data_IF_114417688772
#
_entry.id   IF_114417688772
#
_cell.length_a   1.000
_cell.length_b   1.000
_cell.length_c   1.000
_cell.angle_alpha   90.00
_cell.angle_beta   90.00
_cell.angle_gamma   90.00
#
_symmetry.space_group_name_H-M   'P 1'
#
loop_
_entity.id
_entity.type
_entity.pdbx_description
1 polymer ?
#
# COMPACT_ATOMS: atom_id res chain seq x y z
N UNK A 1 14.50 -33.90 -1.88
CA UNK A 1 15.61 -32.84 -1.88
C UNK A 1 14.72 -32.20 -0.67
N UNK A 2 15.15 -31.91 0.48
CA UNK A 2 14.53 -31.39 1.65
C UNK A 2 15.54 -30.14 1.44
N UNK A 3 14.54 -29.18 1.55
CA UNK A 3 15.29 -27.43 1.42
C UNK A 3 14.79 -27.44 2.71
N UNK A 4 16.29 -27.10 3.34
CA UNK A 4 16.27 -26.62 5.08
C UNK A 4 15.73 -25.55 4.97
N UNK A 5 14.88 -25.10 5.54
CA UNK A 5 13.40 -24.01 5.69
C UNK A 5 15.34 -23.23 6.57
N UNK A 6 15.71 -22.25 5.58
CA UNK A 6 16.63 -21.37 6.15
C UNK A 6 15.51 -20.24 7.04
N UNK A 7 16.28 -20.25 8.39
CA UNK A 7 14.78 -19.19 9.25
C UNK A 7 14.60 -18.16 8.29
N UNK A 8 13.69 -17.80 8.50
CA UNK A 8 13.55 -15.99 7.65
C UNK A 8 13.60 -15.30 9.07
N UNK A 9 14.94 -14.45 8.14
CA UNK A 9 15.72 -13.46 8.98
C UNK A 9 14.94 -12.56 9.25
N UNK A 10 15.05 -11.48 10.57
CA UNK A 10 13.90 -10.92 11.18
C UNK A 10 13.74 -9.59 9.96
N UNK A 11 12.66 -8.75 9.92
CA UNK A 11 12.43 -7.54 9.41
C UNK A 11 13.51 -6.37 9.39
N UNK A 12 13.73 -5.91 10.53
CA UNK A 12 14.86 -5.06 10.84
C UNK A 12 16.21 -5.35 10.23
N UNK A 13 16.21 -6.45 10.46
CA UNK A 13 17.85 -7.01 10.29
C UNK A 13 18.07 -7.01 8.66
N UNK A 14 16.80 -7.48 7.37
CA UNK A 14 16.62 -7.01 6.42
C UNK A 14 16.59 -5.68 5.96
N UNK A 15 16.28 -4.41 6.75
CA UNK A 15 16.26 -3.35 6.58
C UNK A 15 17.68 -2.84 6.45
N UNK A 16 18.64 -3.34 7.72
CA UNK A 16 20.06 -3.08 7.29
C UNK A 16 20.30 -3.86 6.75
N UNK A 17 20.63 -4.95 6.15
CA UNK A 17 20.95 -5.16 5.18
C UNK A 17 20.85 -4.43 3.32
N UNK A 18 20.03 -4.41 3.29
CA UNK A 18 19.20 -3.49 2.19
C UNK A 18 20.41 -2.35 1.70
N UNK A 19 20.39 -1.58 3.50
CA UNK A 19 21.27 -0.72 3.24
C UNK A 19 22.66 -0.56 3.19
N UNK A 20 22.89 -1.96 3.31
CA UNK A 20 24.53 -2.14 2.83
C UNK A 20 24.71 -3.01 1.96
N UNK A 21 25.17 -2.25 1.01
CA UNK A 21 24.90 -3.25 -0.46
C UNK A 21 26.27 -4.01 -0.08
N UNK A 22 27.52 -4.19 0.20
CA UNK A 22 28.43 -4.83 0.79
C UNK A 22 27.96 -6.75 1.25
N UNK A 23 26.86 -6.32 2.02
CA UNK A 23 26.45 -7.63 2.35
C UNK A 23 25.57 -8.63 1.30
N UNK A 24 25.20 -8.25 0.16
CA UNK A 24 24.10 -8.80 -0.61
C UNK A 24 24.54 -10.09 -0.73
N UNK A 25 25.79 -10.42 -1.59
CA UNK A 25 25.86 -11.54 -0.95
C UNK A 25 25.42 -12.55 -0.12
N UNK A 26 24.89 -11.94 1.08
CA UNK A 26 24.08 -13.11 2.30
C UNK A 26 22.44 -12.93 1.46
N UNK A 27 22.05 -12.31 0.65
CA UNK A 27 20.81 -11.82 -0.19
C UNK A 27 20.54 -12.90 -1.08
N UNK A 28 21.97 -13.33 -2.04
CA UNK A 28 21.78 -13.91 -2.75
C UNK A 28 21.53 -15.50 -2.64
N UNK A 29 21.63 -15.81 -1.37
CA UNK A 29 21.15 -17.15 -0.63
C UNK A 29 20.13 -17.44 0.01
N UNK A 30 18.98 -15.94 0.00
CA UNK A 30 17.52 -16.26 0.38
C UNK A 30 16.64 -16.73 -0.86
N UNK A 31 15.92 -17.74 -0.39
CA UNK A 31 14.93 -17.62 -1.43
C UNK A 31 13.86 -15.84 -1.80
N UNK A 32 13.89 -15.87 -3.16
CA UNK A 32 13.22 -14.69 -3.63
C UNK A 32 12.10 -14.50 -3.41
N UNK A 33 10.86 -15.71 -2.77
CA UNK A 33 9.42 -15.19 -1.94
C UNK A 33 9.95 -14.55 -0.38
N UNK A 34 10.98 -14.42 -0.09
CA UNK A 34 11.30 -13.89 1.10
C UNK A 34 11.66 -12.73 1.25
N UNK A 35 12.25 -12.47 -0.05
CA UNK A 35 12.90 -10.69 -0.53
C UNK A 35 11.40 -10.25 -1.34
N UNK A 36 10.63 -10.81 -1.89
CA UNK A 36 9.64 -9.89 -2.08
C UNK A 36 8.68 -9.91 -0.93
N UNK A 37 8.27 -10.88 0.05
CA UNK A 37 7.55 -10.82 0.96
C UNK A 37 8.40 -9.36 1.74
N UNK A 38 9.43 -9.33 2.34
CA UNK A 38 9.99 -7.92 2.75
C UNK A 38 9.74 -7.04 2.23
N UNK A 39 9.85 -6.64 1.16
CA UNK A 39 9.66 -5.54 -0.11
C UNK A 39 8.21 -4.99 0.47
N UNK A 40 6.96 -5.83 0.06
CA UNK A 40 5.79 -5.67 0.24
C UNK A 40 5.92 -4.91 1.57
N UNK A 41 6.18 -5.65 2.66
CA UNK A 41 6.62 -5.74 4.01
C UNK A 41 7.17 -4.01 4.53
N UNK A 42 7.59 -3.84 3.32
CA UNK A 42 8.66 -2.24 3.94
C UNK A 42 7.78 -1.25 3.40
N UNK A 43 7.27 -1.42 1.98
CA UNK A 43 6.52 -0.92 1.08
C UNK A 43 5.51 -0.66 2.14
N UNK A 44 4.66 -1.22 2.63
CA UNK A 44 3.59 -1.32 3.84
C UNK A 44 3.98 -0.03 4.46
N UNK A 45 4.88 -0.41 5.54
CA UNK A 45 5.35 0.26 6.85
C UNK A 45 6.44 1.19 5.91
N UNK A 46 6.60 2.13 5.25
CA UNK A 46 6.57 3.60 4.34
C UNK A 46 5.44 3.75 4.09
N UNK A 47 4.66 3.40 3.38
CA UNK A 47 3.09 4.04 3.23
C UNK A 47 2.34 4.42 4.20
N UNK A 48 2.22 3.65 5.50
CA UNK A 48 1.61 3.96 7.05
C UNK A 48 2.80 4.97 7.47
N UNK A 49 4.28 5.00 7.38
CA UNK A 49 5.02 6.49 7.85
C UNK A 49 4.77 7.51 7.08
N UNK A 50 3.90 7.11 5.62
CA UNK A 50 3.89 8.56 5.04
C UNK A 50 2.74 9.00 5.26
N UNK A 51 1.51 8.26 5.44
CA UNK A 51 -0.11 8.54 5.86
C UNK A 51 0.38 9.75 7.31
N UNK A 52 1.16 9.19 8.42
CA UNK A 52 1.31 9.70 9.59
C UNK A 52 1.51 11.15 9.32
N UNK A 53 2.61 11.16 8.26
CA UNK A 53 3.54 12.84 8.12
C UNK A 53 2.94 13.57 7.50
N UNK A 54 1.57 12.98 6.51
CA UNK A 54 1.28 13.89 5.46
C UNK A 54 -0.31 14.37 6.39
N UNK A 55 -0.71 13.79 7.75
CA UNK A 55 -1.68 14.36 8.45
C UNK A 55 -1.73 15.89 8.63
N UNK A 56 -0.91 16.18 8.69
CA UNK A 56 -0.91 18.04 9.14
C UNK A 56 -1.32 18.91 7.46
N UNK A 57 -0.70 17.96 6.65
CA UNK A 57 -0.98 18.38 4.79
C UNK A 57 -2.23 18.56 4.73
N UNK A 58 -2.52 17.32 4.95
CA UNK A 58 -3.82 16.90 4.50
C UNK A 58 -5.09 17.95 5.16
N UNK A 59 -4.87 17.95 6.41
CA UNK A 59 -5.80 19.46 7.46
C UNK A 59 -5.90 20.25 6.86
N UNK A 60 -4.47 20.56 6.73
CA UNK A 60 -4.55 22.32 6.18
C UNK A 60 -5.13 22.26 4.59
N UNK A 61 -4.66 21.01 3.71
CA UNK A 61 -5.62 21.67 2.25
C UNK A 61 -6.96 21.26 2.43
N UNK A 62 -7.80 20.60 3.63
CA UNK A 62 -8.99 20.35 3.62
C UNK A 62 -9.90 21.20 4.05
N UNK A 63 -9.08 22.08 5.18
CA UNK A 63 -9.72 23.84 5.97
C UNK A 63 -9.37 24.52 4.50
N UNK A 64 -8.53 24.36 3.49
CA UNK A 64 -8.40 25.74 2.77
C UNK A 64 -9.45 25.24 1.58
N UNK A 65 -10.39 24.08 1.25
CA UNK A 65 -10.88 23.88 0.28
C UNK A 65 -11.82 23.54 0.65
N UNK A 66 -12.74 23.34 1.93
CA UNK A 66 -13.64 23.41 2.76
C UNK A 66 -14.14 25.01 2.57
N UNK A 67 -13.46 26.09 2.52
CA UNK A 67 -13.48 27.65 2.68
C UNK A 67 -13.85 27.77 1.11
N UNK A 68 -14.32 26.81 -0.02
CA UNK A 68 -14.22 27.28 -1.39
C UNK A 68 -15.65 26.19 -1.58
N UNK A 69 -16.87 25.72 -1.07
CA UNK A 69 -17.55 25.23 -1.05
C UNK A 69 -19.29 25.92 -0.25
N UNK A 70 -19.68 26.49 -1.03
CA UNK A 70 -21.17 27.34 -0.31
C UNK A 70 -21.94 26.13 -0.24
N UNK A 71 -22.32 25.48 -1.37
CA UNK A 71 -23.53 24.23 -1.35
C UNK A 71 -22.67 23.09 -2.23
N UNK A 72 -23.14 22.36 -1.25
CA UNK A 72 -23.02 20.92 -1.91
C UNK A 72 -23.90 20.21 -2.54
N UNK A 73 -25.07 20.21 -3.89
CA UNK A 73 -26.25 19.89 -3.84
C UNK A 73 -26.12 18.68 -4.73
N UNK A 74 -26.52 17.57 -3.32
CA UNK A 74 -26.71 16.25 -4.50
C UNK A 74 -28.23 15.73 -4.98
N UNK A 75 -28.58 16.26 -5.94
CA UNK A 75 -29.78 15.95 -6.77
C UNK A 75 -30.25 14.80 -7.08
N UNK A 76 -30.75 14.07 -6.32
CA UNK A 76 -31.31 12.74 -6.01
C UNK A 76 -32.21 12.39 -7.08
N UNK A 77 -32.38 12.63 -8.42
CA UNK A 77 -33.76 12.15 -9.23
C UNK A 77 -33.84 10.66 -9.31
N UNK A 78 -34.62 10.10 -8.38
CA UNK A 78 -35.02 8.73 -8.16
C UNK A 78 -35.87 8.68 -8.43
N UNK A 79 -36.81 7.76 -9.48
CA UNK A 79 -38.05 7.36 -9.28
C UNK A 79 -38.46 6.06 -9.02
N UNK A 80 -39.20 5.31 -7.71
CA UNK A 80 -39.34 3.82 -7.64
C UNK A 80 -40.46 3.52 -7.72
N UNK A 81 -40.24 2.33 -8.23
CA UNK A 81 -42.12 1.78 -8.71
C UNK A 81 -42.35 0.53 -6.98
N UNK A 82 -41.32 0.03 -6.37
CA UNK A 82 -41.77 -0.47 -5.46
C UNK A 82 -41.00 0.04 -4.19
N UNK A 83 -40.71 0.00 -3.28
CA UNK A 83 -39.57 -0.19 -1.89
C UNK A 83 -38.54 -0.56 -2.07
N UNK A 84 -37.46 -0.36 -1.79
CA UNK A 84 -36.54 -1.54 -2.07
C UNK A 84 -36.14 -1.38 0.01
N UNK A 85 -35.71 -2.87 0.34
CA UNK A 85 -35.92 -2.90 1.41
C UNK A 85 -34.63 -3.82 1.79
N UNK A 86 -33.51 -3.34 2.18
CA UNK A 86 -32.22 -4.31 2.85
C UNK A 86 -31.87 -4.40 4.50
N UNK A 87 -31.50 -5.90 4.71
CA UNK A 87 -31.92 -6.94 4.18
C UNK A 87 -33.66 -7.51 4.06
N UNK A 88 -33.85 -8.34 3.01
CA UNK A 88 -35.11 -8.95 3.03
C UNK A 88 -35.99 -8.87 4.06
N UNK A 89 -35.31 -10.28 4.79
CA UNK A 89 -35.57 -10.54 6.01
C UNK A 89 -35.23 -9.76 7.06
N UNK A 90 -36.19 -9.74 7.76
CA UNK A 90 -35.59 -8.29 9.05
C UNK A 90 -35.02 -6.78 8.81
N UNK A 91 -35.82 -6.16 8.05
CA UNK A 91 -35.33 -4.59 7.09
C UNK A 91 -34.82 -3.69 8.28
N UNK A 92 -33.22 -3.83 7.64
CA UNK A 92 -32.38 -2.65 8.08
C UNK A 92 -32.78 -0.87 7.84
N UNK A 93 -32.81 -1.52 6.45
CA UNK A 93 -32.96 -0.05 5.72
C UNK A 93 -34.26 -0.08 4.86
N UNK A 94 -35.65 0.86 5.04
CA UNK A 94 -35.89 0.87 3.92
C UNK A 94 -36.22 1.78 3.24
N UNK A 95 -36.29 1.98 1.75
CA UNK A 95 -35.82 3.10 0.98
C UNK A 95 -37.41 3.20 -0.24
N UNK A 96 -38.40 3.87 0.33
CA UNK A 96 -39.62 4.39 -0.35
C UNK A 96 -39.55 5.89 -0.78
N UNK A 97 -39.05 6.26 -2.00
CA UNK A 97 -39.43 7.47 -2.41
C UNK A 97 -40.42 8.25 -2.87
N UNK A 98 -42.06 7.46 -3.17
CA UNK A 98 -43.14 7.29 -3.40
C UNK A 98 -43.90 7.95 -2.74
N UNK A 99 -43.45 8.21 -1.49
CA UNK A 99 -44.31 9.38 -0.42
C UNK A 99 -43.69 10.17 -0.06
N UNK A 100 -43.93 11.39 0.43
CA UNK A 100 -43.30 12.27 0.79
C UNK A 100 -43.02 12.20 2.55
N UNK A 101 -44.18 11.14 3.30
CA UNK A 101 -44.06 10.46 4.48
C UNK A 101 -44.57 9.68 4.75
N UNK A 102 -44.02 9.14 5.60
CA UNK A 102 -44.08 7.24 5.79
C UNK A 102 -44.02 6.59 7.20
N UNK A 103 -44.81 5.58 7.53
CA UNK A 103 -44.28 5.82 8.89
C UNK A 103 -43.58 3.95 9.26
N UNK A 104 -42.71 3.93 9.79
CA UNK A 104 -41.51 2.88 10.14
C UNK A 104 -42.04 1.88 10.79
N UNK A 105 -42.36 1.15 10.17
CA UNK A 105 -43.32 -0.21 10.65
C UNK A 105 -42.30 -1.23 10.67
N UNK A 106 -40.94 -1.41 10.04
CA UNK A 106 -40.31 -2.54 10.53
C UNK A 106 -38.81 -1.56 10.22
N UNK A 107 -38.22 -2.42 10.58
CA UNK A 107 -36.46 -1.92 10.25
C UNK A 107 -36.10 -0.60 11.29
N UNK A 108 -34.92 -0.16 11.66
CA UNK A 108 -33.61 0.90 12.00
C UNK A 108 -34.06 2.20 11.19
N UNK A 109 -34.04 2.20 9.89
CA UNK A 109 -34.07 3.47 8.86
C UNK A 109 -35.22 3.32 7.97
N UNK A 110 -36.13 4.80 7.63
CA UNK A 110 -37.49 4.67 6.34
C UNK A 110 -36.25 5.68 6.30
N UNK A 111 -36.05 5.75 4.85
CA UNK A 111 -36.01 6.97 3.82
C UNK A 111 -37.12 7.52 2.71
N UNK A 112 -37.66 8.36 3.12
CA UNK A 112 -38.81 9.04 1.92
C UNK A 112 -38.15 9.63 1.11
N UNK A 113 -38.98 10.53 0.25
CA UNK A 113 -38.55 11.83 -0.09
C UNK A 113 -38.21 12.89 0.33
N UNK A 114 -38.70 12.95 1.32
CA UNK A 114 -38.37 14.07 2.56
C UNK A 114 -38.48 14.01 3.17
N UNK A 115 -37.83 12.88 4.50
CA UNK A 115 -37.54 12.54 5.67
C UNK A 115 -36.91 11.04 6.07
N UNK A 116 -35.81 11.15 6.86
CA UNK A 116 -35.33 10.32 7.22
C UNK A 116 -35.96 9.93 8.42
N UNK A 117 -35.88 8.68 8.54
CA UNK A 117 -36.92 8.21 9.99
C UNK A 117 -35.40 7.38 10.75
N UNK A 118 -35.27 7.58 11.59
CA UNK A 118 -34.72 6.83 12.52
C UNK A 118 -35.07 6.08 14.09
N UNK A 119 -35.60 4.40 13.94
CA UNK A 119 -35.89 3.87 15.10
C UNK A 119 -34.23 3.92 15.83
N UNK A 120 -34.84 4.77 17.40
CA UNK A 120 -33.34 4.84 18.32
C UNK A 120 -33.64 3.31 18.82
N UNK A 121 -32.45 2.99 19.58
CA UNK A 121 -32.60 1.82 20.57
C UNK A 121 -33.61 1.66 21.14
N UNK A 122 -34.41 2.65 21.86
CA UNK A 122 -35.46 2.57 22.62
C UNK A 122 -36.27 2.58 21.69
N UNK A 123 -36.32 2.45 20.48
CA UNK A 123 -37.78 2.40 20.12
C UNK A 123 -38.55 3.70 19.32
N UNK A 124 -38.02 4.64 19.92
CA UNK A 124 -38.98 5.83 19.74
C UNK A 124 -38.10 6.58 18.00
N UNK A 125 -39.39 6.57 17.18
CA UNK A 125 -38.88 7.15 15.97
C UNK A 125 -38.40 8.73 15.70
N UNK A 126 -36.98 8.76 15.45
CA UNK A 126 -36.52 10.41 14.99
C UNK A 126 -37.51 10.70 14.10
N UNK A 127 -37.59 12.09 13.10
CA UNK A 127 -38.25 11.91 11.92
C UNK A 127 -37.04 12.99 11.78
N UNK A 128 -36.15 13.02 10.97
CA UNK A 128 -35.02 14.01 10.63
C UNK A 128 -35.34 14.78 8.92
N UNK A 129 -36.23 16.51 8.38
CA UNK A 129 -36.12 16.06 7.49
C UNK A 129 -35.03 16.29 6.43
N UNK A 130 -34.99 15.41 5.54
CA UNK A 130 -33.95 14.80 3.85
C UNK A 130 -33.50 16.77 3.55
N UNK A 131 -34.14 17.84 3.78
CA UNK A 131 -34.29 19.19 3.28
C UNK A 131 -33.06 19.94 3.88
N UNK A 132 -32.82 19.04 5.46
CA UNK A 132 -31.53 19.60 6.35
C UNK A 132 -30.47 19.19 6.08
N UNK A 133 -30.43 18.06 5.46
CA UNK A 133 -29.03 17.27 4.62
C UNK A 133 -28.35 17.70 3.25
N UNK A 134 -29.56 18.33 2.26
CA UNK A 134 -29.44 18.90 1.55
C UNK A 134 -28.35 20.63 1.78
N UNK A 135 -28.61 21.04 2.68
CA UNK A 135 -27.24 22.30 3.07
C UNK A 135 -26.08 22.02 4.02
N UNK A 136 -25.09 21.18 3.10
CA UNK A 136 -23.97 20.44 3.67
C UNK A 136 -22.93 21.81 4.42
N UNK A 137 -23.04 23.36 4.69
CA UNK A 137 -22.80 23.95 5.89
C UNK A 137 -23.28 23.91 6.23
N UNK A 138 -24.48 23.52 6.98
CA UNK A 138 -24.68 23.20 8.35
C UNK A 138 -24.44 21.73 8.88
N UNK A 139 -23.85 20.83 8.20
CA UNK A 139 -24.10 19.07 7.98
C UNK A 139 -22.55 18.94 8.06
N UNK A 140 -21.36 19.73 8.33
CA UNK A 140 -19.95 19.49 8.25
C UNK A 140 -19.60 17.90 8.80
N UNK A 141 -20.15 17.75 9.83
CA UNK A 141 -19.99 16.17 10.12
C UNK A 141 -20.54 15.32 9.04
N UNK A 142 -21.08 15.31 8.22
CA UNK A 142 -21.84 14.05 7.73
C UNK A 142 -20.83 14.02 6.03
N UNK A 143 -20.40 15.15 5.92
CA UNK A 143 -19.43 15.11 4.77
C UNK A 143 -18.02 14.49 5.37
N UNK A 144 -17.74 14.97 6.70
CA UNK A 144 -16.54 14.63 7.11
C UNK A 144 -16.58 12.86 7.72
N UNK A 145 -17.94 13.03 7.63
CA UNK A 145 -17.95 11.45 7.86
C UNK A 145 -17.99 10.44 6.61
N UNK A 146 -18.42 11.13 5.67
CA UNK A 146 -18.08 10.26 4.45
C UNK A 146 -17.24 9.69 3.92
N UNK A 147 -16.10 11.28 3.80
CA UNK A 147 -14.98 11.23 3.54
C UNK A 147 -13.58 10.37 4.36
N UNK A 148 -14.17 9.90 5.87
CA UNK A 148 -13.59 9.22 6.97
C UNK A 148 -14.07 7.75 6.07
N UNK A 149 -15.30 6.91 6.17
CA UNK A 149 -15.86 6.25 4.91
C UNK A 149 -14.84 6.05 4.00
N UNK A 150 -14.68 6.63 3.18
CA UNK A 150 -14.11 6.69 2.26
C UNK A 150 -12.47 6.25 2.15
N UNK A 151 -12.10 6.80 3.09
CA UNK A 151 -10.44 6.98 3.13
C UNK A 151 -9.68 5.75 3.45
N UNK A 152 -10.36 4.72 3.70
CA UNK A 152 -9.48 3.14 3.49
C UNK A 152 -9.52 2.66 2.34
N UNK A 153 -10.12 3.02 1.57
CA UNK A 153 -10.27 2.50 0.23
C UNK A 153 -9.43 3.11 -0.41
N UNK A 154 -9.32 4.41 -0.51
CA UNK A 154 -8.50 5.50 -0.86
C UNK A 154 -6.91 5.04 -0.73
N UNK A 155 -6.65 5.08 0.77
CA UNK A 155 -5.21 4.95 1.18
C UNK A 155 -4.66 3.50 0.68
N UNK A 156 -5.97 2.21 0.55
CA UNK A 156 -5.35 0.79 -0.21
C UNK A 156 -5.31 0.85 -1.40
N UNK A 157 -6.06 1.67 -2.22
CA UNK A 157 -5.48 2.63 -3.96
C UNK A 157 -3.84 3.17 -4.02
N UNK A 158 -3.89 4.01 -3.11
CA UNK A 158 -2.43 4.35 -3.20
C UNK A 158 -1.66 3.97 -2.57
N UNK A 159 -1.96 2.92 -1.76
CA UNK A 159 -1.16 1.47 -1.65
C UNK A 159 -0.30 1.32 -2.64
N UNK A 160 -1.62 0.62 -3.33
CA UNK A 160 -1.22 -0.18 -4.54
C UNK A 160 -0.87 0.42 -5.71
N UNK A 161 -1.11 1.58 -5.75
CA UNK A 161 -0.34 2.45 -6.87
C UNK A 161 1.26 2.40 -6.57
N UNK A 162 1.67 2.64 -5.38
CA UNK A 162 2.64 3.19 -4.55
C UNK A 162 3.51 2.18 -5.11
N UNK A 163 3.39 0.82 -4.54
CA UNK A 163 3.71 -0.74 -4.88
C UNK A 163 4.05 -0.95 -5.85
N UNK A 164 3.29 -0.67 -6.93
CA UNK A 164 3.35 -1.21 -8.47
C UNK A 164 4.08 -0.15 -8.95
N UNK A 165 4.76 1.14 -8.85
CA UNK A 165 5.29 2.14 -9.31
C UNK A 165 6.29 1.82 -8.99
N UNK A 166 7.37 1.58 -7.43
CA UNK A 166 8.42 0.96 -6.96
C UNK A 166 8.50 -0.26 -7.75
N UNK A 167 7.75 -0.65 -7.95
CA UNK A 167 8.34 -2.67 -8.77
C UNK A 167 8.60 -2.97 -9.92
N UNK A 168 7.70 -2.05 -10.54
CA UNK A 168 8.25 -1.74 -11.99
C UNK A 168 9.43 -1.01 -12.28
N UNK A 169 10.02 0.25 -11.09
CA UNK A 169 11.29 0.60 -11.35
C UNK A 169 11.88 -0.31 -10.76
N UNK A 170 12.16 -1.15 -10.08
CA UNK A 170 13.11 -2.25 -9.82
C UNK A 170 13.03 -2.91 -11.06
N UNK A 171 12.10 -3.44 -11.38
CA UNK A 171 11.69 -4.43 -12.58
C UNK A 171 12.60 -3.73 -14.32
N UNK A 172 12.17 -2.77 -14.49
CA UNK A 172 13.08 -2.01 -15.26
C UNK A 172 14.79 -2.33 -14.94
N UNK A 173 14.92 -1.75 -13.87
CA UNK A 173 16.62 -1.64 -13.57
C UNK A 173 17.02 -3.45 -13.43
N UNK A 174 16.66 -4.57 -13.30
CA UNK A 174 16.39 -5.65 -12.79
C UNK A 174 17.15 -6.42 -14.54
N UNK A 175 16.09 -5.45 -15.36
CA UNK A 175 16.06 -5.78 -16.86
C UNK A 175 17.25 -4.95 -17.44
N UNK A 176 17.81 -4.18 -17.47
CA UNK A 176 18.40 -3.53 -18.02
C UNK A 176 19.87 -3.95 -16.88
N UNK A 177 20.00 -3.89 -15.57
CA UNK A 177 21.10 -4.29 -15.38
C UNK A 177 21.80 -5.85 -15.47
N UNK A 178 20.67 -6.59 -15.95
CA UNK A 178 21.05 -8.02 -16.09
C UNK A 178 21.82 -7.94 -18.10
N UNK A 179 20.94 -7.00 -18.90
CA UNK A 179 21.36 -7.03 -19.92
C UNK A 179 22.74 -6.57 -20.21
N UNK A 180 23.18 -5.38 -19.67
CA UNK A 180 24.45 -4.82 -18.85
C UNK A 180 25.53 -6.10 -18.85
N UNK A 181 24.89 -6.52 -17.47
CA UNK A 181 26.16 -7.46 -17.12
C UNK A 181 26.48 -8.74 -17.84
N UNK A 182 25.20 -9.11 -18.80
CA UNK A 182 25.73 -9.86 -20.29
C UNK A 182 26.70 -9.65 -21.06
N UNK A 183 26.62 -8.03 -21.46
CA UNK A 183 27.68 -7.64 -22.19
C UNK A 183 28.85 -7.73 -21.66
N UNK A 184 28.97 -7.57 -20.43
CA UNK A 184 30.23 -7.59 -20.11
C UNK A 184 30.98 -8.89 -19.61
N UNK A 185 30.51 -9.90 -19.98
CA UNK A 185 30.63 -11.67 -19.34
C UNK A 185 30.92 -11.87 -17.61
N UNK A 186 29.23 -10.80 -17.14
CA UNK A 186 29.42 -11.01 -15.72
C UNK A 186 28.02 -12.36 -15.30
N UNK A 187 28.78 -13.02 -14.75
CA UNK A 187 27.80 -14.52 -14.31
C UNK A 187 27.07 -13.51 -12.99
N UNK A 188 25.66 -13.31 -13.36
CA UNK A 188 24.70 -13.21 -13.32
C UNK A 188 23.33 -13.34 -13.48
N UNK A 189 22.56 -13.84 -12.56
CA UNK A 189 21.38 -14.68 -12.95
C UNK A 189 20.45 -13.06 -12.77
N UNK A 190 19.39 -13.57 -13.58
CA UNK A 190 17.70 -12.77 -14.15
C UNK A 190 17.73 -12.22 -12.23
N UNK A 191 17.34 -13.41 -11.35
CA UNK A 191 16.88 -13.81 -9.81
C UNK A 191 17.36 -13.10 -9.10
N UNK A 192 19.27 -12.48 -9.15
CA UNK A 192 20.19 -11.76 -7.87
C UNK A 192 20.02 -10.68 -8.47
N UNK A 193 19.98 -10.29 -10.22
CA UNK A 193 19.82 -8.90 -10.68
C UNK A 193 18.24 -8.14 -9.55
N UNK A 194 17.31 -8.54 -9.61
CA UNK A 194 15.74 -8.64 -8.91
C UNK A 194 16.07 -8.55 -7.52
N UNK A 195 16.93 -9.82 -6.65
CA UNK A 195 16.88 -9.56 -5.38
C UNK A 195 17.98 -8.29 -5.30
N UNK A 196 18.78 -7.74 -5.83
CA UNK A 196 19.49 -6.68 -5.75
C UNK A 196 18.45 -5.30 -6.19
N UNK A 197 17.77 -5.22 -7.08
CA UNK A 197 17.23 -4.18 -7.40
C UNK A 197 15.62 -4.06 -6.42
N UNK A 198 15.12 -5.24 -5.74
CA UNK A 198 14.07 -4.90 -4.66
C UNK A 198 14.84 -4.38 -3.42
N UNK A 199 15.84 -5.24 -2.97
CA UNK A 199 16.94 -4.82 -2.05
C UNK A 199 17.32 -2.66 -1.98
N UNK A 200 17.61 -2.41 -3.11
CA UNK A 200 17.88 -1.25 -3.27
C UNK A 200 16.50 -0.53 -2.95
N UNK A 201 16.04 -0.45 -3.74
CA UNK A 201 14.59 0.04 -3.45
C UNK A 201 14.16 0.95 -1.94
N UNK A 202 14.70 0.14 -0.83
CA UNK A 202 14.79 0.31 0.61
C UNK A 202 15.11 1.91 0.80
N UNK A 203 16.63 2.09 0.13
CA UNK A 203 16.83 3.71 0.21
C UNK A 203 16.30 4.61 -0.65
N UNK A 204 15.75 4.44 -1.70
CA UNK A 204 14.65 4.91 -2.67
C UNK A 204 13.79 5.24 -1.51
N UNK A 205 13.05 4.40 -1.09
CA UNK A 205 11.63 4.53 -0.32
C UNK A 205 11.85 5.51 0.64
N UNK A 206 13.14 5.32 1.63
CA UNK A 206 13.64 6.31 2.52
C UNK A 206 13.66 7.61 2.26
N UNK A 207 14.75 7.89 1.00
CA UNK A 207 14.85 9.27 0.81
C UNK A 207 13.54 10.09 0.57
N UNK A 208 12.38 8.49 -0.03
CA UNK A 208 11.31 9.28 -0.72
C UNK A 208 10.06 10.04 0.49
N UNK A 209 10.02 9.14 1.38
CA UNK A 209 9.08 9.48 3.16
C UNK A 209 10.64 10.88 3.55
N UNK A 210 11.55 10.47 3.51
CA UNK A 210 12.17 12.12 4.09
C UNK A 210 11.77 13.30 3.42
N UNK A 211 11.25 13.28 2.11
CA UNK A 211 10.98 14.57 1.19
C UNK A 211 9.79 15.19 2.01
N UNK A 212 8.80 14.38 2.48
CA UNK A 212 7.37 14.87 2.49
C UNK A 212 7.39 16.10 3.68
N UNK A 213 8.02 15.55 5.01
CA UNK A 213 8.29 16.59 5.74
C UNK A 213 8.88 18.16 5.41
N UNK A 214 9.76 17.43 4.84
CA UNK A 214 10.59 19.26 4.16
C UNK A 214 10.20 20.13 3.00
N UNK A 215 9.13 19.58 2.11
CA UNK A 215 9.11 19.73 0.81
C UNK A 215 10.25 19.54 0.00
N UNK A 216 11.48 18.57 0.06
CA UNK A 216 12.37 19.04 -0.89
C UNK A 216 12.39 18.93 -1.78
N UNK A 217 12.89 19.38 -2.82
CA UNK A 217 12.52 19.69 -4.26
C UNK A 217 13.89 18.81 -5.07
N UNK A 218 14.06 17.91 -4.68
CA UNK A 218 14.80 16.86 -5.21
C UNK A 218 14.49 15.95 -5.86
N UNK A 219 13.74 15.97 -7.02
CA UNK A 219 13.16 14.76 -8.04
C UNK A 219 13.85 13.49 -8.21
N UNK A 220 15.28 14.07 -8.11
CA UNK A 220 15.84 12.23 -8.76
C UNK A 220 16.76 12.12 -7.98
N UNK A 221 16.93 12.58 -6.93
CA UNK A 221 17.91 12.09 -5.71
C UNK A 221 17.63 10.61 -5.35
N UNK A 222 16.39 10.00 -5.48
CA UNK A 222 16.15 8.84 -4.48
C UNK A 222 16.75 8.01 -5.57
N UNK A 223 16.33 8.21 -7.17
CA UNK A 223 16.86 7.20 -8.41
C UNK A 223 18.24 6.97 -8.33
N UNK A 224 19.35 8.04 -8.00
CA UNK A 224 20.52 8.19 -7.60
C UNK A 224 21.07 7.27 -7.11
N UNK A 225 20.49 7.39 -5.63
CA UNK A 225 20.69 6.74 -4.54
C UNK A 225 20.63 5.33 -4.95
N UNK A 226 19.65 4.90 -5.49
CA UNK A 226 19.04 3.59 -5.98
C UNK A 226 19.74 2.70 -6.72
N UNK A 227 20.29 3.59 -7.90
CA UNK A 227 21.36 3.30 -8.70
C UNK A 227 22.38 2.89 -8.52
N UNK A 228 22.84 3.65 -7.41
CA UNK A 228 24.12 3.27 -7.11
C UNK A 228 24.40 2.68 -5.86
N UNK A 229 23.46 2.00 -4.83
CA UNK A 229 22.91 0.82 -4.27
C UNK A 229 23.07 -0.41 -5.08
N UNK A 230 22.26 -0.30 -6.61
CA UNK A 230 21.57 -1.50 -6.90
C UNK A 230 22.98 -1.77 -7.75
N UNK A 231 23.80 -0.96 -8.36
CA UNK A 231 25.20 -1.17 -9.33
C UNK A 231 26.42 -2.45 -8.17
N UNK A 232 25.95 -1.78 -7.09
CA UNK A 232 27.20 -1.98 -5.85
C UNK A 232 26.67 -3.07 -5.50
N UNK A 233 25.23 -3.34 -5.54
CA UNK A 233 24.92 -4.75 -5.30
C UNK A 233 24.74 -5.95 -5.89
N UNK A 234 24.52 -5.37 -7.39
CA UNK A 234 24.80 -6.35 -8.70
C UNK A 234 26.68 -6.86 -8.86
N UNK A 235 27.17 -5.91 -8.22
CA UNK A 235 29.03 -6.23 -8.29
C UNK A 235 29.35 -7.08 -7.62
N UNK A 236 28.19 -7.14 -6.43
CA UNK A 236 28.91 -7.73 -5.35
C UNK A 236 28.51 -9.55 -5.44
N UNK A 237 27.20 -9.71 -6.19
CA UNK A 237 26.05 -10.59 -6.20
C UNK A 237 26.67 -11.74 -7.42
N UNK A 238 27.25 -11.25 -8.47
CA UNK A 238 27.79 -11.80 -9.89
C UNK A 238 29.18 -12.04 -9.74
N UNK A 239 29.69 -12.70 -9.98
CA UNK A 239 31.01 -13.57 -10.40
C UNK A 239 31.97 -13.10 -11.96
N UNK A 240 32.82 -12.80 -12.10
CA UNK A 240 33.32 -13.17 -13.34
C UNK A 240 33.63 -13.93 -14.30
N UNK A 241 32.96 -14.65 -15.64
CA UNK A 241 33.36 -15.43 -16.33
C UNK A 241 35.02 -15.81 -16.64
N UNK A 242 35.69 -16.21 -16.47
CA UNK A 242 37.14 -16.14 -16.55
C UNK A 242 37.82 -16.21 -15.37
N UNK A 243 37.68 -15.50 -13.88
CA UNK A 243 38.98 -15.91 -13.41
C UNK A 243 38.76 -17.54 -12.55
N UNK A 244 38.97 -18.58 -12.92
CA UNK A 244 39.34 -19.78 -12.93
C UNK A 244 40.19 -20.27 -11.56
N UNK A 245 40.00 -19.24 -10.47
CA UNK A 245 40.48 -19.79 -9.38
C UNK A 245 39.83 -19.83 -8.24
N UNK A 246 39.87 -21.27 -7.78
CA UNK A 246 39.07 -22.09 -7.05
C UNK A 246 37.54 -22.01 -6.64
N UNK A 247 36.83 -22.43 -7.42
CA UNK A 247 35.52 -22.95 -6.82
C UNK A 247 35.85 -23.59 -5.47
N UNK A 248 35.71 -22.75 -4.30
CA UNK A 248 35.27 -23.25 -2.82
C UNK A 248 34.38 -24.35 -3.46
N UNK A 249 34.57 -25.38 -3.65
CA UNK A 249 33.44 -26.77 -3.62
C UNK A 249 34.03 -26.80 -2.03
N UNK A 250 32.58 -26.27 -1.19
CA UNK A 250 32.49 -26.75 0.32
C UNK A 250 32.84 -28.64 0.27
N UNK A 251 33.69 -28.61 0.82
CA UNK A 251 34.30 -30.07 0.82
C UNK A 251 33.70 -30.39 1.84
N UNK A 252 32.22 -31.39 0.92
CA UNK A 252 31.29 -32.27 1.85
C UNK A 252 32.29 -32.84 2.50
N UNK A 253 33.18 -32.63 3.43
CA UNK A 253 33.21 -33.71 4.94
C UNK A 253 32.39 -34.44 4.37
N UNK A 254 32.09 -35.75 4.35
CA UNK A 254 31.28 -36.76 5.00
C UNK A 254 32.10 -36.78 6.35
N UNK A 255 31.56 -36.42 7.02
CA UNK A 255 31.59 -37.08 8.53
C UNK A 255 31.79 -38.88 8.55
N UNK A 256 33.12 -39.33 8.13
CA UNK A 256 33.29 -40.78 8.44
C UNK A 256 33.01 -41.04 9.60
N UNK A 257 32.83 -40.29 10.83
CA UNK A 257 32.94 -40.75 12.42
C UNK A 257 31.36 -41.37 12.67
N UNK A 258 30.46 -41.41 12.41
CA UNK A 258 29.17 -41.92 12.66
C UNK A 258 28.64 -43.37 11.94
N UNK A 259 30.07 -44.21 11.77
CA UNK A 259 30.24 -45.89 11.30
C UNK A 259 30.86 -46.68 11.97
N UNK A 260 31.21 -46.46 13.83
CA UNK A 260 31.45 -47.34 14.24
C UNK A 260 30.92 -47.39 15.48
#
# INVERSE_FOLDING_TARGET
>A
MKESVKESVPFFKTIWLALNPWRYDEAKDRGTGNILKYFFSFVFLAFVLAVILMLPMIANLVNNQMSHFKVLEVKFNTSMTSPVVFPENNPFVTIDTRKSEGELKEGKFLITEDYLYTKTMFGKVRRDALGQYKNLTQNEGIVIALLLLMLPSLMFLFYIAYAIKVLLIALAATVLGFVIARLVKFELTFLEALKAALLATTLMIIIDLAKLPFNLNVYFAQYIAFLILFIVGVIKMGEFEGRGGRSKKKGHYIDLSKKI
#
